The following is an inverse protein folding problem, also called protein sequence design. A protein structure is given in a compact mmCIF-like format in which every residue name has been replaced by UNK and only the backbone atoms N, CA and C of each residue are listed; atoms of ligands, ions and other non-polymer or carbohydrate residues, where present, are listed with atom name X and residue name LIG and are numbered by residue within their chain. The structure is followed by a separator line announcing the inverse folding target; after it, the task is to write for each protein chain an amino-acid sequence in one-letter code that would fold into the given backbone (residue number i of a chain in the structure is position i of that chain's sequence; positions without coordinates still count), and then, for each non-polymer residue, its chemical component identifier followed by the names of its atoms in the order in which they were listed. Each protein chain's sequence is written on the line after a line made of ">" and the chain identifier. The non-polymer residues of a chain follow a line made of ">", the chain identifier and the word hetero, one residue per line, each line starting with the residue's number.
data_IF_992512792479
#
_entry.id   IF_992512792479
#
_cell.length_a   1.000
_cell.length_b   1.000
_cell.length_c   1.000
_cell.angle_alpha   90.00
_cell.angle_beta   90.00
_cell.angle_gamma   90.00
#
_symmetry.space_group_name_H-M   'P 1'
#
loop_
_entity.id
_entity.type
_entity.pdbx_description
1 polymer ?
#
# COMPACT_ATOMS: atom_id res chain seq x y z
N UNK A 1 -23.45 -8.26 -13.02
CA UNK A 1 -23.17 -8.71 -11.37
C UNK A 1 -22.10 -7.90 -11.53
N UNK A 2 -22.35 -6.99 -10.58
CA UNK A 2 -21.51 -5.45 -10.15
C UNK A 2 -20.36 -6.26 -9.42
N UNK A 3 -18.74 -6.55 -9.63
CA UNK A 3 -18.55 -7.25 -8.62
C UNK A 3 -17.77 -6.82 -7.80
N UNK A 4 -18.61 -6.79 -6.41
CA UNK A 4 -18.73 -5.95 -5.37
C UNK A 4 -16.72 -6.08 -5.04
N UNK A 5 -16.32 -4.68 -4.56
CA UNK A 5 -15.06 -4.11 -3.81
C UNK A 5 -14.28 -5.43 -3.32
N UNK A 6 -15.63 -5.83 -2.19
CA UNK A 6 -14.91 -6.98 -1.22
C UNK A 6 -13.65 -8.49 -2.71
N UNK A 7 -15.03 -8.89 -3.36
CA UNK A 7 -14.70 -9.81 -4.67
C UNK A 7 -13.46 -9.68 -5.18
N UNK A 8 -13.41 -8.18 -5.64
CA UNK A 8 -12.25 -7.53 -6.61
C UNK A 8 -10.85 -7.81 -5.56
N UNK A 9 -11.15 -7.85 -4.12
CA UNK A 9 -9.86 -7.76 -3.21
C UNK A 9 -9.69 -9.16 -2.69
N UNK A 10 -10.21 -9.96 -2.91
CA UNK A 10 -10.03 -11.53 -2.73
C UNK A 10 -9.47 -12.26 -4.06
N UNK A 11 -9.72 -11.86 -4.95
CA UNK A 11 -9.57 -12.62 -6.37
C UNK A 11 -7.87 -11.98 -6.37
N UNK A 12 -7.54 -10.17 -5.90
CA UNK A 12 -6.36 -9.91 -5.52
C UNK A 12 -5.57 -10.62 -4.92
N UNK A 13 -5.81 -11.12 -3.18
CA UNK A 13 -5.07 -11.84 -2.13
C UNK A 13 -4.87 -13.18 -3.21
N UNK A 14 -5.67 -14.09 -3.81
CA UNK A 14 -5.56 -15.20 -4.49
C UNK A 14 -4.36 -15.17 -5.17
N UNK A 15 -4.41 -13.84 -5.94
CA UNK A 15 -3.33 -13.85 -7.20
C UNK A 15 -2.05 -13.37 -6.37
N UNK A 16 -1.64 -12.48 -4.89
CA UNK A 16 -0.37 -12.19 -4.29
C UNK A 16 -0.12 -13.41 -4.19
N UNK A 17 -0.96 -14.42 -3.25
CA UNK A 17 -0.74 -15.72 -3.35
C UNK A 17 0.32 -16.70 -3.78
N UNK A 18 -0.30 -16.38 -5.17
CA UNK A 18 -0.05 -17.34 -6.46
C UNK A 18 1.34 -16.60 -6.60
N UNK A 19 1.89 -15.48 -5.90
CA UNK A 19 3.12 -14.94 -6.23
C UNK A 19 3.10 -13.86 -7.69
N UNK A 20 1.81 -13.61 -8.55
CA UNK A 20 1.31 -13.03 -8.96
C UNK A 20 1.30 -11.13 -8.66
N UNK A 21 1.94 -10.59 -8.02
CA UNK A 21 1.85 -9.33 -7.21
C UNK A 21 1.63 -8.12 -8.13
N UNK A 22 2.03 -8.05 -9.74
CA UNK A 22 1.32 -7.24 -10.56
C UNK A 22 0.16 -7.17 -11.00
N UNK A 23 -0.39 -8.35 -10.76
CA UNK A 23 -2.01 -8.96 -10.88
C UNK A 23 -2.74 -8.74 -10.11
N UNK A 24 -2.12 -9.01 -8.79
CA UNK A 24 -2.61 -8.88 -7.45
C UNK A 24 -3.31 -7.35 -7.07
N UNK A 25 -1.78 -6.66 -7.52
CA UNK A 25 -2.02 -4.83 -7.28
C UNK A 25 -3.15 -4.64 -8.47
N UNK A 26 -2.94 -4.71 -9.66
CA UNK A 26 -4.13 -4.09 -10.17
C UNK A 26 -5.62 -4.57 -10.45
N UNK A 27 -5.88 -5.44 -9.21
CA UNK A 27 -7.43 -6.13 -9.22
C UNK A 27 -7.78 -5.23 -7.61
N UNK A 28 -6.49 -4.90 -6.17
CA UNK A 28 -7.02 -4.01 -5.51
C UNK A 28 -6.85 -2.90 -6.06
N UNK A 29 -6.05 -2.00 -6.90
CA UNK A 29 -6.78 -1.03 -7.46
C UNK A 29 -8.03 -0.52 -8.10
N UNK A 30 -8.36 -1.54 -8.45
CA UNK A 30 -10.23 -1.40 -9.11
C UNK A 30 -10.56 -1.66 -7.69
N UNK A 31 -10.97 -2.81 -7.34
CA UNK A 31 -11.27 -2.55 -5.78
C UNK A 31 -11.68 -1.06 -5.24
N UNK A 32 -10.37 -0.57 -5.00
CA UNK A 32 -10.66 1.13 -4.87
C UNK A 32 -11.44 1.81 -5.22
N UNK A 33 -11.25 1.96 -6.80
CA UNK A 33 -11.65 2.46 -7.98
C UNK A 33 -13.41 2.23 -7.47
N UNK A 34 -13.89 0.99 -7.75
CA UNK A 34 -15.30 0.59 -6.96
C UNK A 34 -15.65 1.21 -5.88
N UNK A 35 -14.88 1.46 -4.90
CA UNK A 35 -15.18 2.11 -3.52
C UNK A 35 -15.86 0.95 -2.86
N UNK A 36 -15.83 1.33 -1.32
CA UNK A 36 -16.78 0.30 -0.01
C UNK A 36 -17.24 1.02 0.63
N UNK A 37 -18.44 0.88 1.44
CA UNK A 37 -18.93 1.78 2.98
C UNK A 37 -18.11 1.41 3.92
N UNK A 38 -17.39 0.10 3.70
CA UNK A 38 -16.79 -0.33 4.70
C UNK A 38 -15.45 0.04 4.83
N UNK A 39 -14.48 0.74 5.42
CA UNK A 39 -13.77 1.36 5.95
C UNK A 39 -12.77 0.30 6.10
N UNK A 40 -12.99 -0.58 7.26
CA UNK A 40 -12.05 -1.91 7.04
C UNK A 40 -11.78 -2.32 6.16
N UNK A 41 -12.73 -3.16 5.23
CA UNK A 41 -12.57 -3.56 4.10
C UNK A 41 -11.36 -2.82 3.07
N UNK A 42 -11.62 -1.36 2.80
CA UNK A 42 -10.93 -0.53 2.23
C UNK A 42 -9.53 -0.40 2.97
N UNK A 43 -9.30 -0.23 4.21
CA UNK A 43 -8.09 -0.36 5.04
C UNK A 43 -7.16 -1.52 4.65
N UNK A 44 -8.46 -2.94 4.82
CA UNK A 44 -7.60 -4.16 4.57
C UNK A 44 -7.22 -3.98 2.97
N UNK A 45 -7.32 -3.17 1.72
CA UNK A 45 -6.70 -3.79 0.67
C UNK A 45 -5.69 -2.82 0.56
N UNK A 46 -5.97 -1.16 1.38
CA UNK A 46 -4.63 -0.59 1.17
C UNK A 46 -3.28 -1.28 2.05
N UNK A 47 -3.55 -2.12 2.56
CA UNK A 47 -2.39 -2.40 3.68
C UNK A 47 -1.89 -3.62 2.79
N UNK A 48 -2.78 -4.87 1.88
CA UNK A 48 -2.79 -5.92 1.09
C UNK A 48 -1.45 -4.62 -0.41
N UNK A 49 -1.92 -3.77 -0.69
CA UNK A 49 -1.42 -2.94 -1.87
C UNK A 49 0.21 -2.60 -1.24
N UNK A 50 0.28 -1.85 -0.13
CA UNK A 50 1.18 -1.94 0.62
C UNK A 50 2.05 -2.92 0.79
N UNK A 51 1.94 -3.81 0.34
CA UNK A 51 2.44 -5.15 0.88
C UNK A 51 3.07 -5.90 -0.70
N UNK A 52 2.25 -5.58 -1.43
CA UNK A 52 2.24 -6.30 -2.71
C UNK A 52 3.16 -5.00 -3.73
N UNK A 53 2.96 -4.05 -3.36
CA UNK A 53 4.14 -2.78 -3.94
C UNK A 53 5.23 -2.99 -3.23
N UNK A 54 5.28 -3.23 -2.05
CA UNK A 54 6.87 -4.03 -1.57
C UNK A 54 7.73 -4.86 -1.85
N UNK A 55 7.16 -5.98 -2.22
CA UNK A 55 7.64 -6.95 -2.93
C UNK A 55 7.59 -7.24 -4.50
N UNK A 56 7.09 -6.01 -5.20
CA UNK A 56 7.30 -4.89 -6.77
C UNK A 56 8.40 -4.51 -6.37
N UNK A 57 9.12 -4.27 -5.02
CA UNK A 57 10.27 -3.11 -5.29
C UNK A 57 9.99 -1.50 -5.46
N UNK A 58 8.60 -1.39 -5.60
CA UNK A 58 7.86 -0.40 -5.53
C UNK A 58 7.90 0.50 -4.05
N UNK A 59 9.21 0.89 -3.75
CA UNK A 59 8.81 1.24 -2.11
C UNK A 59 8.19 2.23 -1.65
N UNK A 60 8.28 3.49 -2.97
CA UNK A 60 7.42 4.94 -2.84
C UNK A 60 5.70 4.79 -2.60
N UNK A 61 5.61 3.73 -3.16
CA UNK A 61 4.11 3.43 -3.41
C UNK A 61 3.36 2.75 -2.45
N UNK A 62 4.24 2.07 -2.35
CA UNK A 62 3.81 1.09 -0.58
C UNK A 62 3.94 1.68 0.11
N UNK A 63 4.95 2.82 0.46
CA UNK A 63 4.55 3.72 1.98
C UNK A 63 3.73 5.06 2.17
N UNK A 64 2.91 4.95 0.51
CA UNK A 64 1.71 6.21 0.27
C UNK A 64 0.42 4.82 0.47
N UNK A 65 0.29 3.91 0.38
CA UNK A 65 -0.92 2.97 0.62
C UNK A 65 -1.00 2.77 1.68
N UNK A 66 0.33 2.26 2.89
CA UNK A 66 0.56 2.25 4.11
C UNK A 66 0.16 3.44 4.99
N UNK A 67 0.62 4.43 4.52
CA UNK A 67 -0.20 5.69 5.13
C UNK A 67 -1.52 6.10 5.17
N UNK A 68 -2.33 5.78 3.86
CA UNK A 68 -3.61 5.50 3.90
C UNK A 68 -4.33 4.99 4.56
N UNK A 69 -3.74 3.48 4.70
CA UNK A 69 -4.30 2.31 5.65
C UNK A 69 -4.35 2.87 7.07
N UNK A 70 -3.26 3.98 7.39
CA UNK A 70 -2.92 4.13 8.73
C UNK A 70 -3.85 5.13 9.63
N UNK A 71 -4.41 6.09 8.12
CA UNK A 71 -4.88 7.17 8.38
C UNK A 71 -6.78 6.79 8.55
N UNK A 72 -7.03 5.88 7.52
CA UNK A 72 -8.38 4.81 7.62
C UNK A 72 -9.02 3.93 9.21
N UNK A 73 -7.28 3.70 9.77
CA UNK A 73 -7.17 3.08 11.25
C UNK A 73 -7.15 4.13 12.19
N UNK A 74 -6.96 5.17 12.08
CA UNK A 74 -6.99 6.23 13.02
C UNK A 74 -8.34 6.93 12.90
N UNK A 75 -9.16 7.18 11.55
CA UNK A 75 -10.27 7.52 11.60
C UNK A 75 -11.33 6.24 12.25
N UNK A 76 -11.13 5.31 12.13
CA UNK A 76 -11.98 4.06 12.54
C UNK A 76 -11.48 4.01 14.19
N UNK A 77 -10.60 4.04 14.58
CA UNK A 77 -9.82 4.00 15.57
C UNK A 77 -10.46 4.93 16.76
N UNK A 78 -10.85 5.88 16.03
CA UNK A 78 -11.74 7.22 17.20
C UNK A 78 -10.26 8.35 17.30
N UNK A 79 -10.38 9.23 17.84
CA UNK A 79 -9.39 10.60 17.43
C UNK A 79 -8.86 10.02 19.06
N UNK A 80 -8.09 8.60 18.94
CA UNK A 80 -7.18 8.94 20.58
C UNK A 80 -5.80 9.22 20.15
N UNK A 81 -6.10 10.83 20.63
CA UNK A 81 -4.81 12.01 21.17
C UNK A 81 -3.93 11.44 20.78
N UNK A 82 -3.14 11.35 19.93
CA UNK A 82 -1.69 11.36 19.80
C UNK A 82 -0.81 11.81 17.93
N UNK A 83 -0.94 12.88 17.49
CA UNK A 83 0.07 13.54 16.31
C UNK A 83 1.53 12.59 17.05
N UNK A 84 2.85 11.63 15.87
CA UNK A 84 3.67 11.99 16.33
C UNK A 84 3.69 13.17 15.25
N UNK A 85 4.32 14.00 15.73
CA UNK A 85 4.07 15.43 14.61
C UNK A 85 4.96 15.02 13.61
N UNK A 86 5.12 15.76 12.25
CA UNK A 86 5.99 15.87 11.10
C UNK A 86 7.77 15.10 11.26
N UNK A 87 7.76 14.02 11.69
CA UNK A 87 9.32 13.72 11.43
C UNK A 87 9.92 14.74 10.06
N UNK A 88 10.32 15.39 10.38
CA UNK A 88 11.54 15.75 9.15
C UNK A 88 12.11 14.71 8.28
N UNK A 89 11.34 14.12 7.04
CA UNK A 89 12.70 13.13 6.55
C UNK A 89 13.93 14.65 6.46
N UNK A 90 15.27 13.74 6.61
CA UNK A 90 16.38 14.35 6.64
C UNK A 90 16.36 14.36 4.79
N UNK A 91 16.32 15.35 4.63
CA UNK A 91 17.15 15.48 2.95
C UNK A 91 18.68 14.67 2.56
N UNK A 92 19.03 14.03 1.67
CA UNK A 92 20.54 13.22 1.58
C UNK A 92 20.52 11.76 1.46
N UNK A 93 20.10 11.26 0.60
CA UNK A 93 20.60 10.01 0.38
C UNK A 93 21.91 10.74 -0.69
N UNK A 94 23.63 10.48 -0.03
CA UNK A 94 24.46 11.29 -1.38
C UNK A 94 24.85 10.30 -2.81
N UNK A 95 24.78 10.32 -3.76
CA UNK A 95 24.70 9.80 -4.99
C UNK A 95 25.42 8.51 -4.64
N UNK A 96 25.65 7.50 -5.37
CA UNK A 96 26.73 6.40 -5.03
C UNK A 96 27.77 6.52 -5.69
N UNK A 97 29.05 6.66 -5.07
CA UNK A 97 30.05 6.73 -5.43
C UNK A 97 30.32 5.47 -6.61
N UNK A 98 30.24 5.69 -8.06
CA UNK A 98 30.95 4.99 -8.91
C UNK A 98 32.07 4.17 -8.06
N UNK A 99 32.16 3.02 -8.12
CA UNK A 99 33.33 2.75 -7.48
C UNK A 99 34.21 2.47 -9.08
N UNK A 100 35.00 2.81 -9.64
CA UNK A 100 35.88 2.66 -10.86
C UNK A 100 36.70 0.81 -10.00
N UNK A 101 36.11 0.09 -10.69
CA UNK A 101 36.82 -1.45 -10.67
C UNK A 101 37.68 -0.93 -12.13
N UNK A 102 39.50 -0.50 -11.97
CA UNK A 102 39.81 -1.20 -12.93
C UNK A 102 41.74 -1.06 -12.56
N UNK A 103 42.59 -1.66 -12.41
CA UNK A 103 44.11 -1.94 -12.26
C UNK A 103 44.51 -1.34 -11.05
#
# INVERSE_FOLDING_TARGET
>A
MEASCLELALEGERLCKAGDFKAGVAFFEAAVQVGTEDLKTLSAIYSQLGNAYFYLKEYARALEYHKHDLLLARLLAGPAHSAPGPHPCPPTRPPFPRVPILL
#
